data_IF_684505796495
#
_entry.id   IF_684505796495
#
_cell.length_a   1.000
_cell.length_b   1.000
_cell.length_c   1.000
_cell.angle_alpha   90.00
_cell.angle_beta   90.00
_cell.angle_gamma   90.00
#
_symmetry.space_group_name_H-M   'P 1'
#
loop_
_entity.id
_entity.type
_entity.pdbx_description
1 polymer ?
#
# COMPACT_ATOMS: atom_id res chain seq x y z
N UNK A 1 19.98 -1.59 39.19
CA UNK A 1 20.31 -2.49 38.06
C UNK A 1 20.49 -1.04 36.88
N UNK A 2 21.61 -0.90 36.02
CA UNK A 2 21.44 0.29 35.23
C UNK A 2 21.17 -0.19 34.47
N UNK A 3 20.14 0.73 33.13
CA UNK A 3 19.67 0.45 32.14
C UNK A 3 20.59 1.59 31.29
N UNK A 4 20.88 0.83 30.04
CA UNK A 4 21.92 2.23 29.36
C UNK A 4 20.86 2.25 27.41
N UNK A 5 20.60 3.44 27.12
CA UNK A 5 20.06 3.48 26.31
C UNK A 5 21.15 3.81 25.19
N UNK A 6 21.28 3.06 23.92
CA UNK A 6 22.55 2.97 23.39
C UNK A 6 21.97 3.46 21.58
N UNK A 7 22.45 3.89 20.52
CA UNK A 7 22.23 3.97 19.27
C UNK A 7 22.68 3.14 18.53
N UNK A 8 21.82 2.58 17.74
CA UNK A 8 22.25 1.84 16.82
C UNK A 8 21.17 1.73 15.08
N UNK A 9 22.06 2.37 14.25
CA UNK A 9 21.30 2.96 12.96
C UNK A 9 20.57 1.90 12.34
N UNK A 10 21.15 0.34 12.42
CA UNK A 10 21.26 -0.39 11.25
C UNK A 10 20.02 -1.23 10.62
N UNK A 11 20.00 -1.26 9.54
CA UNK A 11 18.57 -1.94 9.09
C UNK A 11 18.35 -3.08 9.88
N UNK A 12 19.86 -3.84 10.38
CA UNK A 12 19.58 -5.20 11.08
C UNK A 12 19.05 -5.41 12.13
N UNK A 13 18.96 -3.95 12.86
CA UNK A 13 18.36 -3.61 14.46
C UNK A 13 17.15 -3.35 14.11
N UNK A 14 16.84 -2.58 13.52
CA UNK A 14 15.43 -2.08 12.87
C UNK A 14 14.59 -3.61 12.37
N UNK A 15 15.02 -4.34 11.69
CA UNK A 15 14.16 -5.66 10.85
C UNK A 15 14.41 -6.76 12.92
N UNK A 16 15.69 -6.59 13.43
CA UNK A 16 15.55 -7.49 14.61
C UNK A 16 14.41 -6.71 15.50
N UNK A 17 13.78 -5.75 15.47
CA UNK A 17 12.83 -4.89 16.51
C UNK A 17 11.45 -5.39 15.70
N UNK A 18 11.55 -5.17 14.69
CA UNK A 18 10.33 -5.43 13.49
C UNK A 18 9.91 -7.15 13.51
N UNK A 19 10.55 -8.27 13.99
CA UNK A 19 10.50 -9.40 14.36
C UNK A 19 9.79 -9.46 15.42
N UNK A 20 10.48 -8.81 16.68
CA UNK A 20 9.97 -8.93 17.92
C UNK A 20 8.81 -8.44 18.28
N UNK A 21 8.26 -7.18 17.33
CA UNK A 21 7.71 -6.53 17.41
C UNK A 21 5.79 -7.94 16.60
N UNK A 22 5.79 -8.37 15.55
CA UNK A 22 5.64 -9.02 14.88
C UNK A 22 5.53 -10.16 15.92
N UNK A 23 6.03 -10.93 16.61
CA UNK A 23 6.10 -11.69 17.07
C UNK A 23 5.03 -11.79 18.37
N UNK A 24 4.89 -10.50 19.21
CA UNK A 24 4.05 -9.95 20.27
C UNK A 24 2.77 -10.10 19.56
N UNK A 25 2.67 -9.37 18.22
CA UNK A 25 1.16 -9.60 17.84
C UNK A 25 0.65 -10.23 17.55
N UNK A 26 1.28 -11.31 16.81
CA UNK A 26 0.66 -12.52 16.79
C UNK A 26 0.06 -13.42 17.84
N UNK A 27 0.46 -12.81 19.18
CA UNK A 27 -0.45 -13.54 20.44
C UNK A 27 -1.78 -12.64 20.23
N UNK A 28 -2.25 -11.71 19.85
CA UNK A 28 -3.39 -11.12 20.18
C UNK A 28 -4.06 -11.18 18.21
N UNK A 29 -3.31 -11.63 17.58
CA UNK A 29 -3.87 -11.60 16.50
C UNK A 29 -3.42 -12.45 15.22
N UNK A 30 -3.99 -12.89 14.32
CA UNK A 30 -3.08 -14.20 13.34
C UNK A 30 -2.41 -13.28 12.20
N UNK A 31 -0.89 -13.09 12.92
CA UNK A 31 -0.16 -12.62 11.79
C UNK A 31 0.03 -13.49 10.19
N UNK A 32 -0.47 -14.28 10.19
CA UNK A 32 -0.93 -14.98 8.88
C UNK A 32 -2.00 -14.52 8.30
N UNK A 33 -2.82 -13.60 9.09
CA UNK A 33 -3.76 -12.72 8.15
C UNK A 33 -2.98 -11.34 7.11
N UNK A 34 -1.87 -11.32 7.11
CA UNK A 34 -1.26 -10.25 6.67
C UNK A 34 -0.73 -11.08 5.00
N UNK A 35 -1.53 -10.80 4.16
CA UNK A 35 -0.98 -11.49 2.67
C UNK A 35 -0.60 -10.02 1.87
N UNK A 36 0.60 -10.59 1.65
CA UNK A 36 1.69 -9.85 -0.11
C UNK A 36 0.35 -9.57 -1.03
N UNK A 37 0.58 -8.10 -1.51
CA UNK A 37 -0.37 -7.79 -2.65
C UNK A 37 0.78 -7.03 -3.80
N UNK A 38 1.13 -7.66 -4.67
CA UNK A 38 1.87 -7.38 -5.80
C UNK A 38 1.87 -7.66 -7.13
N UNK A 39 1.73 -7.02 -8.07
CA UNK A 39 1.68 -7.17 -9.46
C UNK A 39 2.80 -6.64 -9.92
N UNK A 40 3.05 -7.42 -11.20
CA UNK A 40 3.99 -6.87 -12.46
C UNK A 40 3.18 -6.80 -13.89
N UNK A 41 3.37 -5.45 -14.69
CA UNK A 41 3.05 -5.16 -15.62
C UNK A 41 4.50 -5.46 -16.55
N UNK A 42 4.50 -6.17 -17.80
CA UNK A 42 5.42 -6.52 -18.52
C UNK A 42 5.10 -6.48 -19.88
N UNK A 43 6.27 -5.90 -20.98
CA UNK A 43 5.86 -6.06 -22.27
C UNK A 43 6.11 -7.55 -22.81
N UNK A 44 6.12 -7.31 -23.79
CA UNK A 44 6.25 -8.34 -25.25
C UNK A 44 7.14 -8.92 -24.76
N UNK A 45 8.20 -8.50 -24.46
CA UNK A 45 9.82 -8.80 -24.33
C UNK A 45 9.74 -9.79 -22.61
N UNK A 46 9.48 -9.43 -21.75
CA UNK A 46 9.23 -9.47 -20.99
C UNK A 46 9.91 -8.20 -19.84
N UNK A 47 9.69 -7.27 -20.11
CA UNK A 47 10.53 -6.28 -19.25
C UNK A 47 9.49 -5.12 -18.39
N UNK A 48 9.87 -5.17 -17.50
CA UNK A 48 9.24 -4.59 -16.58
C UNK A 48 8.33 -2.84 -16.85
N UNK A 49 7.39 -2.67 -17.44
CA UNK A 49 6.86 -1.64 -17.37
C UNK A 49 6.22 -1.03 -16.28
N UNK A 50 5.62 -1.83 -15.25
CA UNK A 50 5.09 -0.65 -14.08
C UNK A 50 4.68 -2.29 -12.90
N UNK A 51 4.81 -1.21 -11.85
CA UNK A 51 4.29 -2.45 -10.61
C UNK A 51 3.59 -2.00 -9.55
N UNK A 52 2.84 -2.35 -9.19
CA UNK A 52 2.15 -1.92 -8.02
C UNK A 52 2.08 -3.01 -6.95
N UNK A 53 2.64 -2.33 -5.26
CA UNK A 53 2.60 -3.50 -4.29
C UNK A 53 2.29 -2.99 -3.05
N UNK A 54 2.02 -3.57 -2.04
CA UNK A 54 1.57 -3.43 -0.80
C UNK A 54 0.78 -5.03 -0.30
N UNK A 55 -0.21 -4.46 0.90
CA UNK A 55 -0.34 -5.88 1.61
C UNK A 55 -2.16 -5.70 1.88
N UNK A 56 -2.68 -6.90 1.97
CA UNK A 56 -4.21 -7.13 3.13
C UNK A 56 -4.16 -7.50 4.01
N UNK A 57 -4.27 -7.09 5.14
CA UNK A 57 -4.32 -7.09 6.78
C UNK A 57 -5.74 -6.99 7.20
N UNK A 58 -6.69 -7.81 8.02
CA UNK A 58 -8.00 -7.77 8.18
C UNK A 58 -8.56 -7.86 6.96
N UNK A 59 -9.50 -6.47 7.15
CA UNK A 59 -10.47 -6.26 5.45
C UNK A 59 -10.37 -4.88 5.04
N UNK A 60 -9.42 -5.40 5.35
CA UNK A 60 -8.40 -3.10 4.52
C UNK A 60 -7.09 -3.77 4.09
N UNK A 61 -7.08 -2.85 2.57
CA UNK A 61 -5.52 -3.37 2.15
C UNK A 61 -4.76 -1.67 2.08
N UNK A 62 -3.28 -1.90 2.37
CA UNK A 62 -2.24 -0.70 2.03
C UNK A 62 -1.89 -0.75 1.04
N UNK A 63 -1.81 -0.26 -0.38
CA UNK A 63 -1.21 0.16 -1.03
C UNK A 63 0.01 1.12 -1.17
N UNK A 64 1.40 0.52 -1.13
CA UNK A 64 2.47 1.15 -0.95
C UNK A 64 3.31 1.73 -1.34
N UNK A 65 3.38 1.11 -2.87
CA UNK A 65 3.56 1.52 -4.01
C UNK A 65 3.25 1.04 -5.18
N UNK A 66 3.11 2.35 -6.27
CA UNK A 66 2.79 2.44 -7.91
C UNK A 66 3.51 2.92 -8.78
N UNK A 67 4.31 1.98 -9.48
CA UNK A 67 4.99 2.58 -10.57
C UNK A 67 4.84 2.24 -12.00
N UNK A 68 5.08 2.94 -12.94
CA UNK A 68 4.97 3.10 -14.42
C UNK A 68 6.10 3.48 -14.70
N UNK A 69 7.04 2.43 -15.89
CA UNK A 69 8.31 3.26 -16.43
C UNK A 69 7.82 4.51 -17.18
N UNK A 70 8.42 5.47 -18.16
CA UNK A 70 8.35 6.58 -18.30
C UNK A 70 7.56 6.52 -19.89
N UNK A 71 7.90 5.28 -20.58
CA UNK A 71 7.55 4.61 -21.78
C UNK A 71 6.22 4.08 -21.74
N UNK A 72 5.74 3.52 -20.74
CA UNK A 72 4.17 3.57 -20.21
C UNK A 72 3.05 4.48 -19.41
N UNK A 73 3.98 5.91 -18.94
CA UNK A 73 3.30 6.99 -18.82
C UNK A 73 2.36 7.11 -19.98
N UNK A 74 0.90 7.98 -18.89
CA UNK A 74 -0.04 8.20 -20.15
C UNK A 74 -0.78 7.14 -21.32
N UNK A 75 -0.81 6.41 -20.86
CA UNK A 75 -1.58 5.03 -21.45
C UNK A 75 -2.19 4.05 -20.84
N UNK A 76 -2.57 5.04 -19.37
CA UNK A 76 -3.60 4.30 -18.43
C UNK A 76 -3.41 3.14 -17.83
N UNK A 77 -1.61 2.78 -17.61
CA UNK A 77 -1.29 1.72 -17.28
C UNK A 77 -1.18 1.90 -15.82
N UNK A 78 -0.97 3.03 -15.03
CA UNK A 78 -1.26 2.79 -13.29
C UNK A 78 -3.15 2.87 -13.17
N UNK A 79 -4.11 3.07 -14.12
CA UNK A 79 -5.04 2.72 -13.80
C UNK A 79 -5.29 1.38 -13.66
N UNK A 80 -4.84 0.49 -15.10
CA UNK A 80 -5.03 -0.69 -14.79
C UNK A 80 -4.28 -1.73 -13.59
N UNK A 81 -3.18 -1.27 -13.42
CA UNK A 81 -2.57 -1.56 -12.21
C UNK A 81 -3.17 -1.64 -10.95
N UNK A 82 -3.99 -0.71 -10.74
CA UNK A 82 -4.50 0.23 -9.46
C UNK A 82 -5.75 -0.80 -9.23
N UNK A 83 -6.93 -1.05 -10.50
CA UNK A 83 -8.47 -1.44 -10.41
C UNK A 83 -7.96 -3.24 -10.67
N UNK A 84 -6.75 -3.53 -10.92
CA UNK A 84 -6.62 -5.10 -10.79
C UNK A 84 -5.82 -5.22 -8.99
N UNK A 85 -5.33 -4.76 -8.73
CA UNK A 85 -5.09 -4.44 -7.33
C UNK A 85 -6.58 -4.15 -6.16
N UNK A 86 -6.73 -3.63 -6.62
CA UNK A 86 -8.57 -2.91 -5.78
C UNK A 86 -9.34 -4.64 -6.04
N UNK A 87 -9.61 -5.36 -6.88
CA UNK A 87 -10.26 -6.56 -6.91
C UNK A 87 -9.55 -7.44 -6.26
N UNK A 88 -8.14 -7.86 -6.42
CA UNK A 88 -7.20 -8.48 -5.74
C UNK A 88 -7.98 -8.45 -3.97
N UNK A 89 -7.73 -7.22 -3.40
CA UNK A 89 -8.54 -6.54 -2.43
C UNK A 89 -9.70 -6.89 -2.01
N UNK A 90 -10.68 -7.02 -3.19
CA UNK A 90 -12.23 -7.75 -2.75
C UNK A 90 -12.08 -8.84 -2.71
N UNK A 91 -11.50 -9.30 -3.66
CA UNK A 91 -11.37 -11.05 -3.31
C UNK A 91 -10.91 -11.29 -2.06
N UNK A 92 -9.81 -10.33 -1.47
CA UNK A 92 -9.42 -11.13 -0.04
C UNK A 92 -10.26 -10.58 0.99
N UNK A 93 -11.83 -9.80 0.57
CA UNK A 93 -12.52 -9.37 1.75
C UNK A 93 -12.36 -7.96 1.98
N UNK A 94 -11.66 -7.22 1.67
CA UNK A 94 -11.40 -6.00 2.21
C UNK A 94 -12.56 -5.03 1.29
N UNK A 95 -13.39 -4.21 2.41
CA UNK A 95 -14.01 -3.22 2.15
C UNK A 95 -13.20 -2.00 2.01
N UNK A 96 -11.75 -1.78 2.03
CA UNK A 96 -11.51 -0.35 1.97
C UNK A 96 -9.79 -0.53 1.35
N UNK A 97 -9.12 0.50 0.35
CA UNK A 97 -7.64 0.63 0.48
C UNK A 97 -7.43 1.67 0.64
N UNK A 98 -6.07 1.91 1.36
CA UNK A 98 -5.72 2.67 2.02
C UNK A 98 -4.21 3.18 1.33
N UNK A 99 -3.88 4.45 0.99
CA UNK A 99 -2.76 4.84 0.07
C UNK A 99 -2.24 6.19 1.07
N UNK A 100 -0.90 6.32 0.60
CA UNK A 100 -0.15 7.77 0.82
C UNK A 100 0.26 7.92 -0.21
N UNK A 101 0.32 9.57 -0.78
CA UNK A 101 1.25 10.29 -1.54
C UNK A 101 2.01 11.50 -1.44
N UNK A 102 2.51 11.98 -2.28
CA UNK A 102 3.29 13.09 -1.83
C UNK A 102 2.50 14.33 -2.43
N UNK A 103 2.07 15.49 -2.38
CA UNK A 103 2.10 16.85 -3.18
C UNK A 103 2.34 16.66 -4.44
N UNK A 104 3.53 16.55 -5.17
CA UNK A 104 3.95 16.35 -6.21
C UNK A 104 3.79 15.38 -6.83
N UNK A 105 3.69 14.25 -6.57
CA UNK A 105 3.04 13.02 -7.11
C UNK A 105 1.51 12.93 -7.25
N UNK A 106 0.92 11.80 -7.48
CA UNK A 106 -0.25 11.18 -8.19
C UNK A 106 -2.00 11.24 -7.54
N UNK A 107 -1.76 12.48 -6.63
CA UNK A 107 -3.21 13.01 -5.60
C UNK A 107 -4.23 12.92 -6.41
N UNK A 108 -3.86 13.75 -7.72
CA UNK A 108 -5.43 13.67 -8.57
C UNK A 108 -5.69 12.61 -9.47
N UNK A 109 -4.71 11.41 -9.53
CA UNK A 109 -4.66 10.26 -10.02
C UNK A 109 -5.99 9.51 -9.08
N UNK A 110 -5.05 9.50 -7.84
CA UNK A 110 -6.05 8.67 -7.03
C UNK A 110 -6.86 9.31 -6.81
N UNK A 111 -7.93 10.79 -6.99
CA UNK A 111 -8.79 11.51 -6.90
C UNK A 111 -9.88 10.78 -8.30
N UNK A 112 -9.36 11.07 -9.24
CA UNK A 112 -10.04 10.44 -10.34
C UNK A 112 -10.38 8.79 -10.11
N UNK A 113 -9.68 7.99 -9.57
CA UNK A 113 -9.81 6.66 -8.85
C UNK A 113 -10.75 6.60 -7.85
N UNK A 114 -11.80 7.50 -7.38
CA UNK A 114 -12.38 7.62 -6.14
C UNK A 114 -11.82 7.71 -4.67
N UNK A 115 -10.76 7.88 -4.46
CA UNK A 115 -9.46 7.94 -3.58
C UNK A 115 -10.14 9.79 -2.75
N UNK A 116 -10.56 9.24 -1.39
CA UNK A 116 -11.21 10.81 -0.93
C UNK A 116 -9.76 10.81 0.23
N UNK A 117 -9.00 12.16 0.17
CA UNK A 117 -8.40 12.56 1.90
C UNK A 117 -8.80 12.54 2.37
N UNK A 118 -8.34 11.84 3.33
CA UNK A 118 -8.79 11.22 4.78
C UNK A 118 -7.93 12.08 5.75
N UNK A 119 -6.43 12.33 5.72
CA UNK A 119 -5.77 13.40 6.52
C UNK A 119 -4.27 13.78 5.91
N UNK A 120 -3.87 14.92 6.16
CA UNK A 120 -2.68 15.53 5.74
C UNK A 120 -1.68 15.53 6.77
N UNK A 121 -0.86 15.03 5.96
CA UNK A 121 0.64 15.11 7.11
C UNK A 121 1.30 16.70 6.45
N UNK A 122 1.25 17.54 7.45
CA UNK A 122 1.79 18.87 6.96
C UNK A 122 3.14 19.14 7.02
N UNK A 123 4.07 20.23 6.57
CA UNK A 123 5.49 20.28 6.24
C UNK A 123 6.13 19.02 6.24
N UNK A 124 5.64 17.91 5.57
CA UNK A 124 6.66 17.22 5.12
C UNK A 124 6.99 16.86 3.48
N UNK A 125 8.50 16.24 2.86
CA UNK A 125 9.02 16.04 4.21
C UNK A 125 9.71 17.11 4.70
N UNK A 126 10.00 18.14 4.15
CA UNK A 126 10.55 19.62 4.63
C UNK A 126 9.28 20.46 4.70
N UNK A 127 8.49 21.34 3.49
CA UNK A 127 7.64 22.31 3.56
C UNK A 127 6.37 21.71 3.02
N UNK A 128 6.21 20.53 2.38
CA UNK A 128 4.90 20.13 1.43
C UNK A 128 4.22 19.41 2.28
N UNK A 129 3.22 18.59 1.37
CA UNK A 129 2.48 17.80 1.86
C UNK A 129 2.47 16.48 1.77
N UNK A 130 2.21 15.72 2.70
CA UNK A 130 1.96 14.23 2.38
C UNK A 130 0.05 13.99 2.74
N UNK A 131 -0.59 12.88 1.94
CA UNK A 131 -2.15 13.08 1.65
C UNK A 131 -2.14 11.26 2.34
N UNK A 132 -2.90 11.37 3.06
CA UNK A 132 -3.71 9.90 3.21
C UNK A 132 -4.68 9.48 3.02
N UNK A 133 -4.88 8.84 1.69
CA UNK A 133 -6.07 8.65 0.53
C UNK A 133 -6.99 7.30 1.31
N UNK A 134 -8.18 7.45 1.41
CA UNK A 134 -9.09 6.26 1.39
C UNK A 134 -9.88 6.03 0.41
N UNK A 135 -10.43 4.73 -0.10
CA UNK A 135 -11.35 4.50 -0.94
C UNK A 135 -12.30 3.46 -0.28
N UNK A 136 -13.70 3.50 -0.48
CA UNK A 136 -14.44 2.38 0.32
C UNK A 136 -14.54 1.35 -0.94
N UNK A 137 -14.46 0.40 -0.78
CA UNK A 137 -14.64 -0.99 -1.86
C UNK A 137 -16.20 -1.49 -1.98
N UNK A 138 -17.22 -1.38 -3.02
CA UNK A 138 -18.09 -1.87 -3.39
C UNK A 138 -17.87 -3.52 -2.78
N UNK A 139 -18.81 -3.80 -2.05
CA UNK A 139 -18.97 -5.50 -1.76
C UNK A 139 -19.16 -5.87 -3.10
N UNK A 140 -18.70 -6.71 -3.63
CA UNK A 140 -19.63 -7.56 -4.75
C UNK A 140 -20.49 -8.07 -3.65
N UNK A 141 -21.50 -8.46 -3.95
CA UNK A 141 -22.76 -9.15 -3.39
C UNK A 141 -22.54 -10.55 -4.19
N UNK A 142 -22.20 -11.44 -3.18
CA UNK A 142 -22.41 -12.75 -3.50
C UNK A 142 -23.71 -12.89 -4.16
N UNK A 143 -23.98 -13.04 -5.41
CA UNK A 143 -25.03 -13.89 -5.49
C UNK A 143 -25.69 -15.31 -5.19
N UNK A 144 -26.17 -15.53 -4.47
CA UNK A 144 -26.33 -16.57 -3.56
C UNK A 144 -26.06 -18.07 -3.84
N UNK A 145 -25.50 -18.89 -3.49
CA UNK A 145 -25.59 -20.07 -3.68
C UNK A 145 -26.58 -20.74 -2.66
#
# INVERSE_FOLDING_TARGET
MTLDILEDESSTFADEMKARIAAFNAQHWDASARKPLGLKLLDADGSLLGGISGRTFGNWCHIEYLWVSEAGRGQGLGSRLLSRAEELARARGCHSVLLDTLEFQARDFYQRHGYRTVWVQQQYPFSGEKYFMVKQLDMVKQLGQ
#
